data_IF_193878944716
#
_entry.id   IF_193878944716
#
_cell.length_a   1.000
_cell.length_b   1.000
_cell.length_c   1.000
_cell.angle_alpha   90.00
_cell.angle_beta   90.00
_cell.angle_gamma   90.00
#
_symmetry.space_group_name_H-M   'P 1'
#
loop_
_entity.id
_entity.type
_entity.pdbx_description
1 polymer ?
#
# COMPACT_ATOMS: atom_id res chain seq x y z
N UNK A 1 -14.83 19.06 -0.92
CA UNK A 1 -14.67 17.82 0.25
C UNK A 1 -16.17 16.76 -0.78
N UNK A 2 -15.31 15.80 -1.32
CA UNK A 2 -15.24 14.99 -1.90
C UNK A 2 -16.44 13.95 -0.84
N UNK A 3 -17.87 14.24 -0.93
CA UNK A 3 -18.36 12.94 -0.04
C UNK A 3 -18.62 11.59 -0.60
N UNK A 4 -18.07 10.86 -0.20
CA UNK A 4 -17.88 9.21 -0.66
C UNK A 4 -19.56 8.91 -0.56
N UNK A 5 -20.05 9.14 -1.88
CA UNK A 5 -21.85 8.26 -1.30
C UNK A 5 -21.95 7.30 -1.64
N UNK A 6 -21.10 6.14 -2.05
CA UNK A 6 -21.51 4.44 -2.02
C UNK A 6 -19.59 4.01 -1.78
N UNK A 7 -20.21 2.98 -1.44
CA UNK A 7 -18.99 1.94 -1.55
C UNK A 7 -19.44 0.27 -2.54
N UNK A 8 -18.92 0.51 -3.63
CA UNK A 8 -19.04 -0.60 -4.58
C UNK A 8 -18.25 -1.59 -4.38
N UNK A 9 -18.84 -2.64 -5.20
CA UNK A 9 -18.32 -3.71 -5.77
C UNK A 9 -17.24 -4.26 -4.46
N UNK A 10 -18.12 -5.74 -3.26
CA UNK A 10 -18.09 -6.47 -2.90
C UNK A 10 -17.45 -8.10 -2.69
N UNK A 11 -17.15 -7.96 -4.46
CA UNK A 11 -16.68 -9.68 -4.32
C UNK A 11 -15.78 -10.17 -4.06
N UNK A 12 -14.63 -9.15 -3.17
CA UNK A 12 -13.84 -9.51 -2.54
C UNK A 12 -13.85 -8.94 -0.81
N UNK A 13 -15.12 -9.13 -0.96
CA UNK A 13 -15.50 -8.55 0.91
C UNK A 13 -15.49 -9.82 1.48
N UNK A 14 -14.43 -9.72 2.42
CA UNK A 14 -14.09 -11.22 3.45
C UNK A 14 -14.07 -10.76 5.20
N UNK A 15 -14.00 -11.85 6.15
CA UNK A 15 -13.94 -11.46 7.48
C UNK A 15 -12.37 -11.57 7.55
N UNK A 16 -11.83 -10.18 7.87
CA UNK A 16 -10.60 -10.02 8.04
C UNK A 16 -9.61 -9.11 9.04
N UNK A 17 -8.65 -8.66 9.10
CA UNK A 17 -7.91 -7.67 10.36
C UNK A 17 -8.29 -6.67 9.01
N UNK A 18 -8.38 -5.73 9.85
CA UNK A 18 -8.41 -3.63 9.22
C UNK A 18 -7.35 -3.40 8.25
N UNK A 19 -5.96 -3.82 9.32
CA UNK A 19 -4.89 -3.99 8.41
C UNK A 19 -4.66 -3.92 6.80
N UNK A 20 -5.82 -4.96 6.54
CA UNK A 20 -5.85 -5.49 4.97
C UNK A 20 -6.29 -4.37 3.85
N UNK A 21 -7.19 -3.39 4.92
CA UNK A 21 -8.08 -2.59 3.96
C UNK A 21 -6.93 -1.28 3.42
N UNK A 22 -6.71 -0.79 5.08
CA UNK A 22 -5.24 -0.10 4.94
C UNK A 22 -3.94 -0.31 4.06
N UNK A 23 -3.48 -1.68 4.01
CA UNK A 23 -2.22 -1.73 3.06
C UNK A 23 -2.53 -2.12 1.82
N UNK A 24 -4.31 -2.33 1.34
CA UNK A 24 -4.34 -2.20 -0.03
C UNK A 24 -4.73 -0.80 -0.50
N UNK A 25 -5.24 0.01 0.25
CA UNK A 25 -5.49 1.47 0.26
C UNK A 25 -4.00 2.45 -0.51
N UNK A 26 -2.64 1.74 0.41
CA UNK A 26 -1.68 2.31 0.45
C UNK A 26 -0.70 1.35 -0.51
N UNK A 27 -1.17 0.16 -0.90
CA UNK A 27 -0.69 -0.20 -2.44
C UNK A 27 -1.57 1.19 -3.43
N UNK A 28 -2.59 1.28 -3.78
CA UNK A 28 -3.57 1.67 -4.74
C UNK A 28 -2.82 2.71 -5.11
N UNK A 29 -2.94 3.85 -4.55
CA UNK A 29 -2.20 5.09 -3.79
C UNK A 29 -0.70 5.04 -4.25
N UNK A 30 -0.36 4.03 -4.49
CA UNK A 30 1.77 4.11 -4.17
C UNK A 30 2.75 4.84 -5.34
N UNK A 31 1.58 4.83 -6.42
CA UNK A 31 1.99 5.80 -8.15
C UNK A 31 1.26 7.35 -8.22
N UNK A 32 0.94 7.77 -6.83
CA UNK A 32 -0.15 9.33 -6.99
C UNK A 32 0.89 10.14 -6.75
N UNK A 33 1.04 10.76 -7.65
CA UNK A 33 2.11 11.71 -7.63
C UNK A 33 2.18 12.51 -5.47
N UNK A 34 1.11 12.53 -5.19
CA UNK A 34 0.99 12.95 -3.64
C UNK A 34 0.62 11.47 -2.67
N UNK A 35 1.50 10.81 -3.23
CA UNK A 35 0.96 9.27 -2.47
C UNK A 35 1.30 9.47 -0.60
N UNK A 36 2.16 10.23 -0.62
CA UNK A 36 2.79 10.19 0.65
C UNK A 36 1.64 11.20 1.39
N UNK A 37 1.03 12.29 0.94
CA UNK A 37 -0.22 12.84 1.57
C UNK A 37 -1.55 12.55 1.53
N UNK A 38 -1.96 11.70 0.32
CA UNK A 38 -2.99 10.61 0.30
C UNK A 38 -2.44 10.02 1.62
N UNK A 39 -1.41 9.20 1.98
CA UNK A 39 -1.34 8.04 2.96
C UNK A 39 -1.58 8.57 4.30
N UNK A 40 -1.18 9.96 4.29
CA UNK A 40 -0.81 10.21 5.83
C UNK A 40 -2.70 10.16 5.68
N UNK A 41 -3.42 11.50 4.84
CA UNK A 41 -4.84 11.34 5.19
C UNK A 41 -5.55 10.92 5.65
N UNK A 42 -5.34 9.80 4.49
CA UNK A 42 -6.44 8.57 4.88
C UNK A 42 -5.78 7.54 6.57
N UNK A 43 -4.80 7.75 6.81
CA UNK A 43 -4.54 7.11 7.97
C UNK A 43 -5.11 8.11 9.07
N UNK A 44 -5.09 9.23 9.34
CA UNK A 44 -5.37 10.05 10.27
C UNK A 44 -7.24 9.99 10.29
N UNK A 45 -7.56 10.37 8.92
CA UNK A 45 -9.09 9.97 8.81
C UNK A 45 -9.52 7.86 9.19
N UNK A 46 -9.33 7.26 9.20
CA UNK A 46 -9.09 5.67 9.79
C UNK A 46 -8.99 5.24 10.81
N UNK A 47 -8.79 6.66 11.93
CA UNK A 47 -8.62 6.19 13.41
C UNK A 47 -7.03 5.58 13.55
N UNK A 48 -6.86 5.69 14.53
CA UNK A 48 -5.68 5.57 15.17
C UNK A 48 -4.82 3.88 15.01
N UNK A 49 -3.77 3.69 14.65
CA UNK A 49 -2.78 2.63 14.25
C UNK A 49 -2.07 2.22 15.44
N UNK A 50 -2.25 0.88 16.38
CA UNK A 50 -1.06 0.13 16.90
C UNK A 50 0.33 -0.37 16.56
N UNK A 51 1.36 0.00 17.57
CA UNK A 51 2.27 0.15 17.29
C UNK A 51 2.70 -1.49 16.06
N UNK A 52 1.95 -2.52 16.78
CA UNK A 52 2.03 -4.16 15.77
C UNK A 52 1.52 -3.50 14.03
N UNK A 53 0.66 -2.86 14.35
CA UNK A 53 0.12 -3.14 12.39
C UNK A 53 1.00 -2.15 12.22
N UNK A 54 1.58 -0.95 12.91
CA UNK A 54 2.83 -0.66 11.78
C UNK A 54 3.72 -1.04 11.30
N UNK A 55 4.24 -1.66 12.17
CA UNK A 55 5.26 -2.92 12.26
C UNK A 55 4.87 -4.30 10.82
N UNK A 56 3.62 -4.38 11.35
CA UNK A 56 3.07 -4.96 10.04
C UNK A 56 2.78 -4.51 8.92
N UNK A 57 2.44 -3.72 8.72
CA UNK A 57 1.97 -3.01 7.62
C UNK A 57 2.95 -2.73 5.88
N UNK A 58 4.24 -2.79 5.78
CA UNK A 58 4.91 -3.29 4.76
C UNK A 58 4.29 -5.01 4.42
N UNK A 59 4.76 -6.02 5.42
CA UNK A 59 4.51 -7.01 5.11
C UNK A 59 2.58 -7.24 4.53
N UNK A 60 1.81 -6.60 4.89
CA UNK A 60 0.36 -6.59 4.74
C UNK A 60 0.28 -5.98 3.30
N UNK A 61 1.16 -4.79 3.31
CA UNK A 61 0.93 -4.04 1.30
C UNK A 61 2.18 -5.07 0.41
N UNK A 62 2.72 -5.71 0.88
CA UNK A 62 3.93 -6.95 -0.12
C UNK A 62 2.70 -7.63 -0.51
N UNK A 63 1.97 -8.14 0.44
CA UNK A 63 0.88 -9.33 0.19
C UNK A 63 -0.25 -8.98 -0.94
N UNK A 64 -0.84 -7.31 -0.87
CA UNK A 64 -1.55 -6.66 -1.69
C UNK A 64 -1.13 -7.07 -2.89
N UNK A 65 0.31 -6.81 -3.29
CA UNK A 65 1.02 -6.53 -4.42
C UNK A 65 1.43 -8.29 -4.71
N UNK A 66 1.40 -9.39 -3.84
CA UNK A 66 1.42 -10.40 -4.16
C UNK A 66 -0.02 -10.84 -4.77
N UNK A 67 -0.84 -10.39 -4.51
CA UNK A 67 -2.32 -10.84 -5.04
C UNK A 67 -2.26 -10.64 -6.02
N UNK A 68 -1.60 -9.15 -6.67
CA UNK A 68 -2.59 -9.25 -7.68
C UNK A 68 -1.05 -9.95 -8.87
N UNK A 69 0.05 -10.53 -8.47
CA UNK A 69 0.68 -11.80 -9.11
C UNK A 69 -0.57 -12.35 -9.32
N UNK A 70 -0.91 -13.41 -8.62
CA UNK A 70 -1.90 -14.11 -8.33
C UNK A 70 -2.68 -14.21 -9.02
N UNK A 71 -3.38 -13.01 -9.34
CA UNK A 71 -4.64 -12.48 -10.26
C UNK A 71 -4.23 -13.21 -12.12
N UNK A 72 -2.92 -13.42 -12.07
CA UNK A 72 -2.70 -13.59 -13.72
C UNK A 72 -3.22 -14.68 -14.00
N UNK A 73 -3.38 -15.78 -12.72
CA UNK A 73 -3.98 -17.05 -13.16
C UNK A 73 -5.51 -16.84 -13.98
N UNK A 74 -6.40 -15.83 -13.70
CA UNK A 74 -7.73 -15.77 -14.00
C UNK A 74 -7.73 -15.31 -15.18
N UNK A 75 -6.69 -14.94 -15.97
CA UNK A 75 -6.94 -14.18 -17.48
C UNK A 75 -6.79 -15.02 -18.99
N UNK A 76 -6.91 -14.79 -19.84
CA UNK A 76 -7.05 -15.40 -21.05
C UNK A 76 -5.07 -15.82 -21.68
N UNK A 77 -4.34 -15.03 -20.88
CA UNK A 77 -2.81 -15.36 -21.10
C UNK A 77 -2.09 -14.77 -19.65
N UNK A 78 -2.35 -16.17 -19.01
CA UNK A 78 -1.73 -15.75 -17.43
C UNK A 78 0.26 -15.74 -17.23
N UNK A 79 0.36 -16.30 -18.88
CA UNK A 79 1.90 -16.05 -19.08
C UNK A 79 2.11 -14.41 -19.61
N UNK A 80 1.70 -14.13 -20.24
CA UNK A 80 1.77 -12.77 -20.55
C UNK A 80 1.83 -12.05 -19.45
N UNK A 81 0.61 -11.96 -18.07
CA UNK A 81 0.00 -11.20 -17.57
C UNK A 81 0.98 -11.25 -16.37
N UNK A 82 1.04 -12.44 -15.96
CA UNK A 82 2.00 -12.51 -15.35
C UNK A 82 3.57 -12.15 -15.03
N UNK A 83 3.95 -11.74 -16.74
CA UNK A 83 5.11 -11.03 -17.04
C UNK A 83 5.23 -9.57 -16.85
N UNK A 84 3.77 -8.99 -16.99
CA UNK A 84 3.58 -7.71 -17.00
C UNK A 84 3.62 -7.39 -15.44
N UNK A 85 2.64 -7.73 -14.58
CA UNK A 85 2.35 -7.79 -13.42
C UNK A 85 4.14 -7.82 -12.80
N UNK A 86 4.94 -8.65 -12.94
CA UNK A 86 6.08 -9.35 -11.99
C UNK A 86 7.03 -7.90 -12.67
N UNK A 87 6.88 -7.05 -13.66
CA UNK A 87 7.71 -5.81 -13.70
C UNK A 87 7.59 -4.71 -12.96
N UNK A 88 6.39 -4.69 -12.00
CA UNK A 88 5.69 -3.60 -11.04
C UNK A 88 5.48 -4.57 -9.81
N UNK A 89 5.10 -5.26 -9.57
CA UNK A 89 5.12 -5.84 -8.25
C UNK A 89 5.77 -6.01 -7.51
N UNK A 90 7.07 -6.96 -8.13
CA UNK A 90 8.09 -7.36 -7.55
C UNK A 90 9.30 -6.78 -6.88
N UNK A 91 9.55 -5.60 -7.87
CA UNK A 91 10.61 -4.62 -7.28
C UNK A 91 9.85 -3.90 -5.92
N UNK A 92 8.55 -3.40 -6.04
CA UNK A 92 7.66 -3.08 -4.92
C UNK A 92 7.85 -3.34 -3.98
N UNK A 93 7.30 -5.19 -4.09
CA UNK A 93 7.57 -6.16 -2.83
C UNK A 93 9.01 -6.21 -2.12
N UNK A 94 10.21 -6.36 -3.14
CA UNK A 94 11.45 -6.45 -2.71
C UNK A 94 11.67 -4.62 -1.65
N UNK A 95 11.33 -3.56 -2.40
CA UNK A 95 11.82 -2.64 -1.85
C UNK A 95 10.79 -2.19 -0.35
N UNK A 96 9.59 -2.97 -0.16
CA UNK A 96 8.96 -2.65 0.93
C UNK A 96 9.27 -3.61 2.21
N UNK A 97 10.16 -4.44 1.74
CA UNK A 97 10.83 -5.73 2.19
C UNK A 97 12.03 -5.54 3.17
N UNK A 98 12.19 -4.21 2.22
CA UNK A 98 14.62 -3.64 2.69
C UNK A 98 13.91 -2.61 4.02
N UNK A 99 15.30 -1.89 4.54
CA UNK A 99 14.53 -1.31 5.76
C UNK A 99 14.22 0.31 5.19
N UNK A 100 14.79 0.47 4.00
CA UNK A 100 14.36 1.53 3.28
C UNK A 100 12.83 2.00 2.69
N UNK A 101 12.15 0.95 2.54
CA UNK A 101 10.98 0.71 2.40
C UNK A 101 10.21 0.40 4.10
N UNK A 102 10.62 -0.42 5.05
CA UNK A 102 9.84 -0.40 6.61
C UNK A 102 9.87 1.25 7.13
N UNK A 103 11.31 1.85 7.10
CA UNK A 103 11.33 3.21 7.17
C UNK A 103 10.35 4.33 6.67
N UNK A 104 9.65 4.34 4.51
CA UNK A 104 9.29 4.79 4.53
C UNK A 104 7.67 4.93 5.13
N UNK A 105 7.53 3.76 5.46
CA UNK A 105 6.03 3.39 5.33
C UNK A 105 5.82 4.16 7.17
N UNK A 106 7.03 3.50 8.19
CA UNK A 106 6.85 4.26 9.65
C UNK A 106 6.84 5.82 9.32
N UNK A 107 7.55 6.19 8.25
CA UNK A 107 7.40 7.87 8.25
C UNK A 107 5.87 8.35 8.21
N UNK A 108 5.08 7.43 7.71
CA UNK A 108 3.45 8.07 7.35
C UNK A 108 3.43 8.31 8.47
N UNK A 109 3.46 7.78 9.67
CA UNK A 109 3.06 7.90 11.22
C UNK A 109 4.07 8.80 12.13
N UNK A 110 4.57 9.10 11.47
CA UNK A 110 5.54 9.98 12.34
C UNK A 110 5.42 11.67 12.42
N UNK A 111 4.14 12.53 11.78
CA UNK A 111 3.93 13.25 11.55
C UNK A 111 4.03 14.21 12.97
N UNK A 112 3.70 13.80 14.13
CA UNK A 112 3.85 14.09 15.32
C UNK A 112 4.74 14.82 16.19
N UNK A 113 6.02 14.27 15.72
CA UNK A 113 7.33 14.41 15.98
C UNK A 113 8.27 15.25 15.47
N UNK A 114 8.52 16.46 15.42
CA UNK A 114 9.55 17.41 15.40
C UNK A 114 10.45 17.67 14.12
N UNK A 115 9.88 18.57 13.28
CA UNK A 115 10.82 19.00 12.19
C UNK A 115 12.07 18.02 11.52
N UNK A 116 12.26 17.91 10.70
CA UNK A 116 13.82 17.36 9.60
C UNK A 116 13.77 16.43 8.63
N UNK A 117 13.78 16.15 7.30
CA UNK A 117 14.44 16.82 6.48
C UNK A 117 14.22 16.62 4.90
N UNK A 118 14.57 17.42 4.04
CA UNK A 118 14.20 16.75 2.77
C UNK A 118 14.95 15.41 2.20
N UNK A 119 13.94 14.71 1.84
CA UNK A 119 14.91 13.12 1.46
C UNK A 119 13.98 12.05 0.15
N UNK A 120 14.21 12.34 -0.66
CA UNK A 120 14.71 11.73 -1.86
C UNK A 120 13.50 10.70 -1.76
N UNK A 121 12.47 10.57 -2.69
CA UNK A 121 12.25 9.02 -3.45
C UNK A 121 11.61 9.62 -4.52
N UNK A 122 12.57 9.01 -5.75
CA UNK A 122 12.41 9.06 -7.11
C UNK A 122 11.96 7.41 -6.96
N UNK A 123 11.42 6.98 -7.43
CA UNK A 123 11.28 5.79 -8.37
C UNK A 123 10.29 6.35 -9.35
N UNK A 124 10.70 6.65 -11.04
CA UNK A 124 9.07 6.66 -11.97
C UNK A 124 8.74 4.84 -12.67
#
# INVERSE_FOLDING_TARGET
>A
MIMVKYILDFDFLQKGERIHDISYFLWAVRNAKNNEELGKHFLKGYGPISPVEVEMLPVAIARASLFFLCTASFVADPVGELQEQMKVQKPYIDWLLSDAGKLSINNLFCVERGRLKEGIFLIN
#
